data_IF_101017049945
#
_entry.id   IF_101017049945
#
_cell.length_a   1.000
_cell.length_b   1.000
_cell.length_c   1.000
_cell.angle_alpha   90.00
_cell.angle_beta   90.00
_cell.angle_gamma   90.00
#
_symmetry.space_group_name_H-M   'P 1'
#
loop_
_entity.id
_entity.type
_entity.pdbx_description
1 polymer ?
#
# COMPACT_ATOMS: atom_id res chain seq x y z
N UNK A 1 -3.69 -9.19 -9.65
CA UNK A 1 -3.94 -7.49 -9.17
C UNK A 1 -4.12 -6.79 -9.86
N UNK A 2 -5.07 -5.68 -9.72
CA UNK A 2 -5.61 -5.24 -10.25
C UNK A 2 -4.38 -3.90 -10.83
N UNK A 3 -4.30 -3.47 -11.97
CA UNK A 3 -3.47 -2.33 -12.77
C UNK A 3 -3.51 -1.27 -12.24
N UNK A 4 -4.87 -0.68 -11.81
CA UNK A 4 -4.79 0.55 -11.46
C UNK A 4 -4.45 0.70 -9.61
N UNK A 5 -4.79 -0.54 -9.05
CA UNK A 5 -4.23 -0.43 -7.94
C UNK A 5 -2.22 -0.35 -7.94
N UNK A 6 -2.00 -0.87 -8.75
CA UNK A 6 -0.53 -1.08 -8.45
C UNK A 6 0.15 -0.13 -9.12
N UNK A 7 -0.99 0.88 -9.97
CA UNK A 7 0.01 2.03 -10.26
C UNK A 7 0.03 3.47 -9.13
N UNK A 8 -1.38 2.90 -8.37
CA UNK A 8 -1.83 4.06 -7.33
C UNK A 8 -0.47 3.91 -6.24
N UNK A 9 -0.36 2.58 -5.62
CA UNK A 9 0.66 2.52 -4.93
C UNK A 9 1.71 2.93 -5.46
N UNK A 10 2.37 2.81 -6.13
CA UNK A 10 3.66 3.48 -7.33
C UNK A 10 3.75 4.56 -7.52
N UNK A 11 2.73 5.38 -7.39
CA UNK A 11 2.04 6.69 -7.35
C UNK A 11 2.56 7.45 -6.00
N UNK A 12 2.35 6.55 -4.82
CA UNK A 12 2.54 6.85 -3.70
C UNK A 12 3.96 7.11 -3.26
N UNK A 13 4.23 5.57 -3.47
CA UNK A 13 5.58 5.25 -2.93
C UNK A 13 6.39 6.09 -3.66
N UNK A 14 6.66 6.77 -5.03
CA UNK A 14 7.49 7.17 -5.78
C UNK A 14 7.49 8.92 -5.33
N UNK A 15 6.75 9.49 -5.19
CA UNK A 15 6.03 10.89 -4.54
C UNK A 15 6.75 10.70 -2.85
N UNK A 16 6.32 10.19 -1.94
CA UNK A 16 6.51 9.65 -0.69
C UNK A 16 7.98 9.96 -0.76
N UNK A 17 9.10 8.97 -1.39
CA UNK A 17 10.02 9.18 -1.52
C UNK A 17 10.62 9.95 -2.64
N UNK A 18 10.24 10.65 -3.33
CA UNK A 18 10.83 11.10 -3.93
C UNK A 18 11.99 11.07 -5.34
N UNK A 19 11.30 9.89 -5.66
CA UNK A 19 11.84 9.04 -6.88
C UNK A 19 11.17 9.03 -8.03
N UNK A 20 11.61 8.81 -9.08
CA UNK A 20 10.43 8.63 -10.58
C UNK A 20 9.89 7.13 -10.56
N UNK A 21 8.66 7.44 -10.90
CA UNK A 21 7.78 6.06 -10.62
C UNK A 21 8.39 5.07 -11.53
N UNK A 22 9.46 5.00 -12.63
CA UNK A 22 9.73 3.85 -13.13
C UNK A 22 10.67 3.21 -11.93
N UNK A 23 11.12 3.57 -10.95
CA UNK A 23 12.03 3.35 -10.17
C UNK A 23 11.69 2.35 -9.17
N UNK A 24 10.03 2.59 -9.16
CA UNK A 24 9.42 1.32 -8.22
C UNK A 24 8.70 0.23 -8.94
N UNK A 25 9.23 -0.94 -8.96
CA UNK A 25 8.53 -1.96 -9.69
C UNK A 25 7.83 -2.78 -8.78
N UNK A 26 7.11 -3.45 -9.22
CA UNK A 26 6.25 -4.59 -8.46
C UNK A 26 7.41 -5.57 -7.70
N UNK A 27 8.54 -6.07 -8.08
CA UNK A 27 9.53 -6.45 -7.57
C UNK A 27 10.38 -6.07 -6.68
N UNK A 28 10.33 -5.08 -6.34
CA UNK A 28 11.16 -4.16 -5.80
C UNK A 28 10.82 -4.53 -4.12
N UNK A 29 12.04 -4.70 -3.45
CA UNK A 29 11.72 -4.67 -1.79
C UNK A 29 12.08 -3.53 -1.39
N UNK A 30 11.19 -2.89 -0.37
CA UNK A 30 11.31 -1.42 0.40
C UNK A 30 12.73 -1.32 0.64
N UNK A 31 13.64 -2.36 0.86
CA UNK A 31 14.94 -2.03 1.47
C UNK A 31 16.08 -1.87 0.16
N UNK A 32 15.80 -2.13 -1.34
CA UNK A 32 16.31 -2.25 -2.47
C UNK A 32 15.53 -0.73 -3.18
N UNK A 33 14.33 0.19 -2.13
CA UNK A 33 14.66 0.97 -2.36
C UNK A 33 15.20 1.89 -1.65
N UNK A 34 15.68 1.80 -0.36
CA UNK A 34 16.17 2.58 0.52
C UNK A 34 15.39 3.07 1.59
N UNK A 35 14.02 2.69 1.92
CA UNK A 35 13.09 2.91 2.32
C UNK A 35 13.11 2.25 3.53
N UNK A 36 13.38 3.23 5.12
CA UNK A 36 13.60 2.54 6.20
C UNK A 36 12.50 2.65 7.23
N UNK A 37 12.16 2.13 8.30
CA UNK A 37 11.14 1.99 8.99
C UNK A 37 10.42 3.65 9.12
N UNK A 38 11.21 4.75 9.43
CA UNK A 38 9.81 5.86 9.35
C UNK A 38 9.39 6.19 8.04
N UNK A 39 10.51 5.70 6.77
CA UNK A 39 9.58 6.51 5.85
C UNK A 39 8.78 5.37 4.89
N UNK A 40 9.05 4.07 5.56
CA UNK A 40 7.45 2.60 5.84
C UNK A 40 6.70 3.27 6.29
N UNK A 41 6.43 3.78 7.67
CA UNK A 41 5.65 4.58 8.41
C UNK A 41 4.54 5.70 7.45
N UNK A 42 5.66 6.55 6.75
CA UNK A 42 4.93 7.44 6.14
C UNK A 42 4.25 7.25 5.04
N UNK A 43 5.12 5.98 3.97
CA UNK A 43 4.64 5.51 2.80
C UNK A 43 2.86 4.62 3.72
N UNK A 44 2.84 3.78 4.57
CA UNK A 44 1.68 3.50 4.91
C UNK A 44 0.65 4.32 5.24
N UNK A 45 0.59 5.76 5.84
CA UNK A 45 -0.20 7.02 6.07
C UNK A 45 -0.76 7.17 4.55
N UNK A 46 0.06 7.59 3.76
CA UNK A 46 0.39 8.29 2.80
C UNK A 46 -0.81 6.83 1.99
N UNK A 47 -0.63 5.62 1.81
CA UNK A 47 -1.73 4.66 1.33
C UNK A 47 -2.73 4.24 2.20
N UNK A 48 -2.57 4.80 2.78
CA UNK A 48 -4.27 4.48 3.85
C UNK A 48 -5.23 5.76 3.24
N UNK A 49 -4.72 6.79 3.32
CA UNK A 49 -4.79 8.29 2.76
C UNK A 49 -5.57 8.37 1.38
N UNK A 50 -4.88 7.80 0.20
CA UNK A 50 -4.96 7.15 -0.94
C UNK A 50 -6.47 6.43 -1.23
N UNK A 51 -6.11 5.40 -0.57
CA UNK A 51 -7.26 4.05 -0.75
C UNK A 51 -8.50 4.06 0.22
N UNK A 52 -8.28 5.10 1.23
CA UNK A 52 -9.38 4.94 2.07
C UNK A 52 -9.70 3.63 3.22
N UNK A 53 -8.21 3.53 3.56
CA UNK A 53 -8.57 1.91 4.08
C UNK A 53 -7.41 2.01 5.66
N UNK A 54 -7.53 1.14 6.32
CA UNK A 54 -6.67 1.28 7.66
C UNK A 54 -6.34 -0.05 7.24
N UNK A 55 -4.66 0.36 7.61
CA UNK A 55 -3.65 -1.23 7.83
C UNK A 55 -3.56 -1.45 8.92
N UNK A 56 -3.91 -2.91 9.35
CA UNK A 56 -3.59 -3.07 11.01
C UNK A 56 -2.14 -3.27 11.12
N UNK A 57 -1.97 -2.76 12.45
CA UNK A 57 -0.78 -2.52 13.13
C UNK A 57 -0.16 -4.28 12.67
N UNK A 58 -0.47 -5.23 13.11
CA UNK A 58 0.03 -6.33 13.11
C UNK A 58 0.41 -6.82 11.73
N UNK A 59 -0.20 -6.23 10.87
CA UNK A 59 0.08 -6.58 9.33
C UNK A 59 0.87 -5.78 8.82
N UNK A 60 1.50 -4.90 9.23
CA UNK A 60 2.41 -3.50 8.74
C UNK A 60 3.97 -3.89 8.60
N UNK A 61 4.28 -4.48 9.56
CA UNK A 61 5.46 -5.25 10.00
C UNK A 61 5.58 -6.42 8.88
N UNK A 62 5.16 -6.87 8.48
CA UNK A 62 4.82 -7.79 7.02
C UNK A 62 5.02 -7.53 5.59
N UNK A 63 5.22 -6.24 5.81
CA UNK A 63 5.22 -5.51 4.23
C UNK A 63 6.46 -5.44 3.85
N UNK A 64 6.72 -5.78 3.34
CA UNK A 64 8.32 -6.09 3.19
C UNK A 64 8.62 -5.33 1.32
N UNK A 65 7.72 -5.39 0.58
CA UNK A 65 7.98 -5.10 -0.47
C UNK A 65 6.86 -4.81 -1.49
N UNK A 66 7.16 -4.36 -2.56
CA UNK A 66 5.62 -3.28 -3.12
C UNK A 66 4.85 -4.54 -3.44
N UNK A 67 4.76 -5.33 -3.94
CA UNK A 67 4.05 -6.65 -4.28
C UNK A 67 3.22 -6.62 -2.93
N UNK A 68 3.82 -6.89 -1.75
CA UNK A 68 2.93 -7.07 -0.46
C UNK A 68 2.23 -5.97 -0.23
N UNK A 69 2.71 -4.79 -0.52
CA UNK A 69 2.03 -3.72 0.05
C UNK A 69 0.53 -3.66 -1.34
N UNK A 70 0.61 -4.23 -2.18
CA UNK A 70 -0.35 -4.33 -3.29
C UNK A 70 -1.23 -5.17 -2.73
N UNK A 71 -1.02 -6.37 -2.70
CA UNK A 71 -1.57 -7.40 -2.03
C UNK A 71 -2.66 -7.21 -1.24
N UNK A 72 -1.65 -6.59 -0.40
CA UNK A 72 -2.51 -6.22 1.10
C UNK A 72 -3.91 -5.14 0.92
N UNK A 73 -3.14 -4.22 -0.27
CA UNK A 73 -4.22 -3.27 -0.21
C UNK A 73 -5.54 -3.67 -0.78
N UNK A 74 -5.37 -4.76 -1.98
CA UNK A 74 -6.24 -5.58 -2.65
C UNK A 74 -7.05 -6.12 -1.88
N UNK A 75 -6.36 -6.94 -0.66
CA UNK A 75 -7.37 -7.64 0.33
C UNK A 75 -8.17 -6.85 1.13
N UNK A 76 -7.77 -5.55 1.50
CA UNK A 76 -8.82 -4.57 2.28
C UNK A 76 -9.36 -4.21 1.25
N UNK A 77 -9.61 -3.60 0.09
CA UNK A 77 -10.63 -3.59 -0.79
C UNK A 77 -11.28 -4.50 -0.94
N UNK A 78 -11.12 -5.36 -1.47
CA UNK A 78 -11.91 -6.70 -1.72
C UNK A 78 -12.88 -6.88 0.19
N UNK A 79 -12.04 -7.13 0.81
CA UNK A 79 -12.97 -7.40 2.16
C UNK A 79 -14.24 -6.46 2.43
N UNK A 80 -13.56 -4.55 1.80
CA UNK A 80 -14.44 -3.49 2.19
C UNK A 80 -15.78 -3.89 1.14
N UNK A 81 -15.29 -4.46 -0.17
CA UNK A 81 -16.41 -4.45 -1.38
C UNK A 81 -17.53 -5.62 -1.12
N UNK A 82 -16.53 -6.61 -0.60
CA UNK A 82 -17.38 -7.98 -0.03
C UNK A 82 -18.33 -7.69 1.08
N UNK A 83 -17.96 -7.10 2.09
CA UNK A 83 -18.78 -7.60 3.64
C UNK A 83 -20.03 -6.56 3.41
N UNK A 84 -20.92 -6.96 2.84
CA UNK A 84 -22.56 -5.94 3.41
C UNK A 84 -22.80 -5.53 4.34
N UNK A 85 -22.99 -6.39 5.19
CA UNK A 85 -23.45 -5.90 6.49
C UNK A 85 -22.66 -5.12 7.18
N UNK A 86 -21.50 -4.79 7.12
CA UNK A 86 -20.47 -4.09 7.91
C UNK A 86 -20.34 -2.99 7.18
N UNK A 87 -21.14 -2.51 5.70
CA UNK A 87 -20.97 -1.51 5.43
C UNK A 87 -21.71 -0.75 6.17
N UNK A 88 -22.85 -0.88 6.58
CA UNK A 88 -23.22 -0.29 7.13
C UNK A 88 -23.32 0.70 7.97
N UNK A 89 -22.93 0.84 8.30
CA UNK A 89 -23.29 1.42 8.70
C UNK A 89 -22.67 1.58 9.56
N UNK A 90 -22.84 1.56 9.16
CA UNK A 90 -22.47 1.86 9.34
C UNK A 90 -22.56 2.01 9.86
#
# INVERSE_FOLDING_TARGET
MSSQVIERVVQVIARTQHIPPESVTIDKTFEELHIDSLDGMNILFAIETEFDVSIPDDRAPAIHSVREMVEGIETLLTARTSAPGATGPA
#
